data_IF_207825984658
#
_entry.id   IF_207825984658
#
_cell.length_a   1.000
_cell.length_b   1.000
_cell.length_c   1.000
_cell.angle_alpha   90.00
_cell.angle_beta   90.00
_cell.angle_gamma   90.00
#
_symmetry.space_group_name_H-M   'P 1'
#
loop_
_entity.id
_entity.type
_entity.pdbx_description
1 polymer ?
#
# COMPACT_ATOMS: atom_id res chain seq x y z
N UNK A 1 49.19 40.37 21.52
CA UNK A 1 49.17 39.35 22.95
C UNK A 1 48.74 37.84 22.80
N UNK A 2 49.44 37.24 22.47
CA UNK A 2 49.74 35.60 22.18
C UNK A 2 49.32 34.31 23.74
N UNK A 3 48.00 34.36 23.40
CA UNK A 3 47.43 33.23 24.86
C UNK A 3 48.03 32.16 24.42
N UNK A 4 49.28 31.93 25.51
CA UNK A 4 49.56 30.54 25.76
C UNK A 4 48.72 29.71 26.51
N UNK A 5 48.24 28.66 25.86
CA UNK A 5 47.53 27.31 25.81
C UNK A 5 48.36 26.68 26.45
N UNK A 6 47.66 26.26 27.79
CA UNK A 6 48.84 25.68 28.99
C UNK A 6 48.39 24.04 28.37
N UNK A 7 49.87 23.64 28.13
CA UNK A 7 50.34 22.05 28.27
C UNK A 7 48.88 20.74 29.26
N UNK A 8 48.88 21.06 30.11
CA UNK A 8 48.04 20.70 31.21
C UNK A 8 46.62 20.45 30.58
N UNK A 9 45.89 21.89 29.50
CA UNK A 9 44.56 21.70 29.85
C UNK A 9 44.47 20.89 27.91
N UNK A 10 45.60 20.72 26.85
CA UNK A 10 45.23 19.84 26.27
C UNK A 10 45.53 18.18 26.67
N UNK A 11 46.38 18.04 27.48
CA UNK A 11 46.55 16.29 28.49
C UNK A 11 44.90 16.08 28.92
N UNK A 12 44.30 17.38 29.35
CA UNK A 12 42.95 16.55 30.13
C UNK A 12 41.72 16.37 29.00
N UNK A 13 41.73 17.45 28.19
CA UNK A 13 40.85 17.39 26.59
C UNK A 13 41.09 15.59 26.01
N UNK A 14 42.51 15.60 25.77
CA UNK A 14 42.80 13.85 25.02
C UNK A 14 42.33 12.92 25.93
N UNK A 15 42.68 12.71 27.43
CA UNK A 15 42.10 12.02 28.34
C UNK A 15 40.50 11.56 28.30
N UNK A 16 39.90 12.94 28.02
CA UNK A 16 38.32 12.79 28.15
C UNK A 16 37.57 12.43 26.82
N UNK A 17 37.88 12.51 26.01
CA UNK A 17 38.20 11.96 24.34
C UNK A 17 37.98 10.42 24.51
N UNK A 18 39.33 10.28 24.88
CA UNK A 18 39.57 8.73 24.71
C UNK A 18 38.79 8.17 25.65
N UNK A 19 38.01 8.75 26.86
CA UNK A 19 36.88 7.84 27.57
C UNK A 19 35.84 7.85 27.09
N UNK A 20 35.11 8.88 26.11
CA UNK A 20 33.84 8.79 25.54
C UNK A 20 34.22 7.80 24.57
N UNK A 21 35.11 7.45 23.95
CA UNK A 21 35.16 6.80 22.68
C UNK A 21 35.05 5.09 23.74
N UNK A 22 36.19 4.85 24.47
CA UNK A 22 35.51 3.49 25.13
C UNK A 22 34.56 3.28 25.96
N UNK A 23 33.46 4.19 26.25
CA UNK A 23 32.52 3.90 26.69
C UNK A 23 31.68 3.78 25.61
N UNK A 24 31.86 4.69 24.36
CA UNK A 24 30.30 4.41 23.49
C UNK A 24 30.93 2.48 23.16
N UNK A 25 32.41 2.38 22.51
CA UNK A 25 33.01 1.06 22.02
C UNK A 25 31.68 0.04 23.00
N UNK A 26 32.10 0.01 24.39
CA UNK A 26 31.14 -0.97 25.56
C UNK A 26 29.84 -0.57 25.69
N UNK A 27 29.30 0.31 24.64
CA UNK A 27 27.69 0.50 24.62
C UNK A 27 27.37 -0.48 23.53
N UNK A 28 28.21 -0.34 22.36
CA UNK A 28 28.15 -0.78 20.95
C UNK A 28 28.10 -2.24 21.53
N UNK A 29 28.96 -2.88 22.14
CA UNK A 29 28.99 -4.41 22.25
C UNK A 29 27.99 -5.04 23.19
N UNK A 30 27.54 -3.95 24.38
CA UNK A 30 26.31 -4.17 24.98
C UNK A 30 24.69 -4.76 24.20
N UNK A 31 24.63 -3.97 23.31
CA UNK A 31 23.47 -4.36 22.14
C UNK A 31 23.53 -5.67 21.41
N UNK A 32 24.58 -6.74 21.47
CA UNK A 32 24.68 -7.61 20.54
C UNK A 32 24.06 -8.90 21.64
N UNK A 33 24.12 -8.89 22.68
CA UNK A 33 23.77 -10.57 23.45
C UNK A 33 22.53 -10.39 23.91
N UNK A 34 21.35 -9.54 23.59
CA UNK A 34 20.22 -9.73 24.11
C UNK A 34 19.04 -9.99 23.00
N UNK A 35 19.34 -10.58 21.94
CA UNK A 35 18.98 -10.36 20.87
C UNK A 35 18.44 -12.38 20.44
N UNK A 36 19.62 -12.69 20.92
CA UNK A 36 19.89 -14.52 20.55
C UNK A 36 18.98 -15.04 21.56
N UNK A 37 18.34 -14.82 22.92
CA UNK A 37 18.20 -15.91 23.65
C UNK A 37 15.91 -15.38 23.52
N UNK A 38 15.89 -14.18 23.17
CA UNK A 38 14.20 -14.17 22.81
C UNK A 38 13.83 -14.96 21.68
N UNK A 39 14.76 -15.15 20.87
CA UNK A 39 14.27 -16.18 19.43
C UNK A 39 13.93 -17.75 20.00
N UNK A 40 15.07 -18.51 20.78
CA UNK A 40 14.85 -19.63 21.31
C UNK A 40 13.21 -19.67 22.51
N UNK A 41 13.43 -18.62 22.80
CA UNK A 41 12.19 -19.35 24.17
C UNK A 41 10.88 -18.80 23.09
N UNK A 42 10.69 -18.59 21.97
CA UNK A 42 9.45 -17.75 21.21
C UNK A 42 8.95 -19.43 19.96
N UNK A 43 10.57 -19.99 19.45
CA UNK A 43 10.47 -21.40 18.95
C UNK A 43 9.75 -22.89 19.77
N UNK A 44 10.33 -22.44 21.21
CA UNK A 44 9.74 -23.41 21.96
C UNK A 44 8.50 -23.82 22.27
N UNK A 45 8.09 -22.94 22.58
CA UNK A 45 6.50 -22.27 22.48
C UNK A 45 5.52 -22.75 21.41
N UNK A 46 6.16 -22.82 20.39
CA UNK A 46 5.07 -23.06 19.32
C UNK A 46 5.96 -24.78 18.93
N UNK A 47 6.82 -25.25 19.64
CA UNK A 47 6.83 -26.74 19.18
C UNK A 47 5.76 -27.13 20.49
N UNK A 48 5.72 -26.64 21.22
CA UNK A 48 4.68 -27.94 22.35
C UNK A 48 3.22 -27.76 21.77
N UNK A 49 2.69 -26.64 20.77
CA UNK A 49 1.03 -26.52 20.83
C UNK A 49 0.77 -27.80 19.48
N UNK A 50 1.87 -28.71 18.85
CA UNK A 50 1.10 -29.08 17.91
C UNK A 50 1.45 -30.84 18.06
N UNK A 51 0.36 -30.96 19.13
CA UNK A 51 -0.14 -32.50 19.47
C UNK A 51 -1.50 -32.53 19.42
N UNK A 52 -2.08 -32.84 18.17
CA UNK A 52 -3.75 -33.09 18.12
C UNK A 52 -3.65 -34.06 16.80
N UNK A 53 -3.74 -35.22 17.17
CA UNK A 53 -4.08 -36.47 16.44
C UNK A 53 -4.99 -36.47 15.31
N UNK A 54 -5.00 -36.42 13.76
CA UNK A 54 -5.72 -37.60 12.80
C UNK A 54 -5.19 -38.39 12.07
N UNK A 55 -4.91 -39.75 12.23
CA UNK A 55 -5.06 -40.52 11.29
C UNK A 55 -3.94 -40.51 9.82
N UNK A 56 -2.95 -40.62 9.89
CA UNK A 56 -2.27 -41.29 8.21
C UNK A 56 -3.47 -42.24 7.40
N UNK A 57 -3.56 -41.59 6.13
CA UNK A 57 -3.19 -42.33 5.40
C UNK A 57 -2.75 -41.90 3.38
N UNK A 58 -1.55 -42.45 4.34
CA UNK A 58 -0.65 -41.99 2.68
C UNK A 58 -1.17 -43.22 1.24
N UNK A 59 -1.70 -42.47 0.36
CA UNK A 59 -1.70 -43.31 -0.65
C UNK A 59 -1.46 -42.04 -1.84
N UNK A 60 -0.20 -41.82 -2.29
CA UNK A 60 0.38 -40.72 -3.45
C UNK A 60 -0.55 -40.70 -4.22
N UNK A 61 -0.51 -39.38 -4.17
CA UNK A 61 -1.26 -38.75 -5.89
C UNK A 61 -0.13 -37.98 -5.76
N UNK A 62 0.33 -37.12 -7.29
CA UNK A 62 1.92 -37.04 -7.81
C UNK A 62 1.79 -35.30 -7.64
N UNK A 63 3.07 -34.74 -7.28
CA UNK A 63 2.63 -33.46 -7.00
C UNK A 63 2.33 -33.02 -8.54
N UNK A 64 1.09 -32.02 -8.71
CA UNK A 64 0.71 -30.77 -9.48
C UNK A 64 1.20 -29.52 -8.18
N UNK A 65 2.70 -29.64 -8.00
CA UNK A 65 2.73 -28.23 -7.57
C UNK A 65 2.79 -27.33 -8.89
N UNK A 66 1.90 -26.19 -9.16
CA UNK A 66 1.81 -25.28 -10.23
C UNK A 66 2.71 -24.24 -10.04
N UNK A 67 3.89 -24.77 -11.46
CA UNK A 67 4.77 -24.15 -11.79
C UNK A 67 4.86 -22.61 -11.81
N UNK A 68 4.03 -22.23 -11.26
CA UNK A 68 3.68 -20.57 -11.42
C UNK A 68 3.34 -20.00 -10.56
N UNK A 69 3.22 -20.72 -9.11
CA UNK A 69 3.08 -20.37 -8.29
C UNK A 69 4.51 -19.13 -7.50
N UNK A 70 4.40 -17.97 -7.22
CA UNK A 70 4.75 -16.86 -6.73
C UNK A 70 5.80 -17.10 -4.99
N UNK A 71 6.96 -17.42 -5.31
CA UNK A 71 7.97 -17.96 -4.14
C UNK A 71 7.55 -16.95 -2.81
N UNK A 72 7.23 -15.99 -3.15
CA UNK A 72 6.93 -14.91 -1.96
C UNK A 72 5.43 -14.42 -2.25
N UNK A 73 4.56 -14.77 -0.76
CA UNK A 73 3.24 -14.35 -0.98
C UNK A 73 3.10 -12.76 -0.08
N UNK A 74 4.23 -12.02 -0.21
CA UNK A 74 4.38 -11.17 -0.12
C UNK A 74 4.52 -10.01 -1.58
N UNK A 75 4.94 -10.27 -2.21
CA UNK A 75 5.28 -9.97 -3.49
C UNK A 75 4.12 -9.79 -4.27
N UNK A 76 3.06 -11.05 -4.23
CA UNK A 76 2.21 -10.73 -4.80
C UNK A 76 1.11 -9.81 -3.91
N UNK A 77 1.08 -9.34 -3.03
CA UNK A 77 0.13 -8.50 -2.63
C UNK A 77 0.29 -6.91 -2.69
N UNK A 78 1.54 -7.07 -3.57
CA UNK A 78 1.79 -5.68 -4.11
C UNK A 78 1.24 -4.92 -4.83
N UNK A 79 0.60 -5.98 -6.00
CA UNK A 79 -0.13 -4.85 -6.56
C UNK A 79 -1.77 -5.70 -6.86
N UNK A 80 -2.83 -5.13 -6.65
CA UNK A 80 -3.86 -5.16 -6.30
C UNK A 80 -5.17 -5.65 -7.60
N UNK A 81 -4.76 -4.94 -8.77
CA UNK A 81 -6.15 -4.81 -9.53
C UNK A 81 -5.49 -3.71 -10.91
N UNK A 82 -5.37 -4.37 -12.32
CA UNK A 82 -5.00 -4.32 -13.60
C UNK A 82 -6.27 -4.08 -13.95
N UNK A 83 -6.75 -3.36 -14.67
CA UNK A 83 -7.94 -3.09 -15.75
C UNK A 83 -7.29 -2.70 -16.62
N UNK A 84 -7.53 -3.38 -17.78
CA UNK A 84 -6.59 -3.09 -19.14
C UNK A 84 -4.83 -3.52 -19.53
N UNK A 85 -4.98 -4.63 -20.20
CA UNK A 85 -3.54 -5.45 -19.91
C UNK A 85 -2.52 -4.89 -20.81
N UNK A 86 -2.73 -4.21 -22.07
CA UNK A 86 -1.70 -3.63 -22.93
C UNK A 86 -2.34 -2.30 -23.40
N UNK A 87 -1.12 -1.45 -23.56
CA UNK A 87 -1.77 0.04 -24.15
C UNK A 87 -1.93 0.04 -25.57
N UNK A 88 -1.45 -1.19 -26.44
CA UNK A 88 -1.48 -0.96 -27.76
C UNK A 88 -2.84 -1.68 -27.94
N UNK A 89 -4.14 -2.05 -27.15
CA UNK A 89 -5.44 -3.17 -26.98
C UNK A 89 -6.42 -2.42 -26.90
N UNK A 90 -6.23 -1.17 -27.83
CA UNK A 90 -7.27 -0.36 -28.25
C UNK A 90 -8.87 -0.89 -27.97
N UNK A 91 -9.10 -1.79 -28.11
CA UNK A 91 -10.53 -2.50 -27.86
C UNK A 91 -11.14 -2.74 -26.26
N UNK A 92 -9.94 -2.30 -25.27
CA UNK A 92 -10.52 -2.03 -23.98
C UNK A 92 -11.04 -0.52 -23.79
N UNK A 93 -11.51 0.11 -24.91
CA UNK A 93 -11.68 1.65 -25.06
C UNK A 93 -13.28 1.56 -24.64
N UNK A 94 -14.09 0.34 -24.83
CA UNK A 94 -15.38 0.26 -24.37
C UNK A 94 -15.82 -0.01 -23.30
N UNK A 95 -14.66 -0.52 -22.16
CA UNK A 95 -14.78 -0.96 -20.84
C UNK A 95 -14.97 -0.35 -20.02
N UNK A 96 -15.74 -0.70 -19.07
CA UNK A 96 -16.61 0.16 -17.65
C UNK A 96 -16.72 -0.41 -16.86
N UNK A 97 -16.28 -0.14 -15.76
CA UNK A 97 -15.55 -0.82 -14.62
C UNK A 97 -16.44 0.65 -13.51
N UNK A 98 -16.80 -0.07 -12.35
CA UNK A 98 -17.41 0.54 -11.17
C UNK A 98 -16.43 -0.06 -9.89
N UNK A 99 -15.61 0.33 -9.37
CA UNK A 99 -14.96 0.52 -8.04
C UNK A 99 -15.71 0.96 -6.83
N UNK A 100 -16.47 0.22 -6.25
CA UNK A 100 -17.32 0.35 -5.13
C UNK A 100 -17.34 -0.34 -3.89
N UNK A 101 -17.75 0.23 -3.01
CA UNK A 101 -17.70 0.19 -1.26
C UNK A 101 -16.32 -0.69 -0.56
N UNK A 102 -14.72 -0.98 -1.25
CA UNK A 102 -13.84 -1.87 -0.60
C UNK A 102 -12.84 -0.98 -0.14
N UNK A 103 -12.51 -2.06 0.76
CA UNK A 103 -11.54 -1.65 1.75
C UNK A 103 -10.15 -1.98 1.18
N UNK A 104 -9.24 -0.68 0.86
CA UNK A 104 -7.98 -1.02 0.63
C UNK A 104 -6.75 -1.06 1.70
N UNK A 105 -6.70 -1.80 2.02
CA UNK A 105 -5.85 -1.59 3.59
C UNK A 105 -4.49 -1.45 3.68
N UNK A 106 -3.33 -1.87 4.33
CA UNK A 106 -2.44 -1.33 5.01
C UNK A 106 -1.29 -2.59 4.10
N UNK A 107 -0.51 -2.13 3.53
CA UNK A 107 0.85 -3.17 2.65
C UNK A 107 0.47 -3.49 1.52
N UNK A 108 -0.55 -2.56 0.75
CA UNK A 108 -0.57 -2.48 -0.74
C UNK A 108 0.24 -1.55 -0.91
N UNK A 109 0.82 -2.06 -2.62
CA UNK A 109 2.04 -0.85 -2.65
C UNK A 109 1.30 -0.21 -3.97
N UNK A 110 0.44 -0.88 -4.80
CA UNK A 110 -0.16 0.24 -5.87
C UNK A 110 -1.70 -0.74 -6.86
N UNK A 111 -2.00 -0.09 -7.57
CA UNK A 111 -2.95 -0.16 -8.34
C UNK A 111 -4.39 -0.39 -8.03
N UNK A 112 -4.48 0.21 -7.19
CA UNK A 112 -6.20 0.25 -6.72
C UNK A 112 -6.98 1.22 -7.29
N UNK A 113 -7.42 1.45 -8.29
CA UNK A 113 -6.97 0.56 -9.86
C UNK A 113 -5.26 0.73 -10.11
N UNK A 114 -4.94 0.27 -11.19
CA UNK A 114 -4.11 0.46 -12.26
C UNK A 114 -4.98 0.20 -13.51
N UNK A 115 -5.38 1.87 -14.46
CA UNK A 115 -6.65 1.59 -15.51
C UNK A 115 -5.61 1.76 -16.76
N UNK A 116 -6.57 1.20 -17.79
CA UNK A 116 -6.14 1.29 -19.55
C UNK A 116 -7.37 1.82 -20.13
N UNK A 117 -7.20 2.88 -21.22
CA UNK A 117 -8.34 3.22 -22.18
C UNK A 117 -9.79 3.69 -21.03
N UNK A 118 -10.35 2.50 -20.85
CA UNK A 118 -12.14 2.60 -20.72
C UNK A 118 -12.24 3.82 -19.53
N UNK A 119 -13.48 3.58 -19.51
CA UNK A 119 -14.15 4.36 -18.06
C UNK A 119 -13.95 4.03 -16.69
N UNK A 120 -13.93 4.22 -15.81
CA UNK A 120 -13.72 4.23 -14.33
C UNK A 120 -14.68 4.93 -13.73
N UNK A 121 -15.31 4.28 -12.78
CA UNK A 121 -16.16 4.82 -11.45
C UNK A 121 -15.17 4.32 -10.70
N UNK A 122 -14.57 5.02 -9.86
CA UNK A 122 -14.23 4.96 -8.30
C UNK A 122 -14.94 5.44 -7.30
N UNK A 123 -15.76 4.91 -6.94
CA UNK A 123 -16.55 5.89 -5.35
C UNK A 123 -16.79 4.87 -4.34
N UNK A 124 -16.77 5.85 -3.14
CA UNK A 124 -17.11 5.49 -2.17
C UNK A 124 -16.06 3.99 -1.59
N UNK A 125 -14.72 4.09 -1.88
CA UNK A 125 -14.00 3.15 -1.22
C UNK A 125 -13.28 3.52 -0.12
N UNK A 126 -12.88 2.90 1.06
CA UNK A 126 -11.31 3.32 1.89
C UNK A 126 -10.28 3.24 1.49
N UNK A 127 -9.33 3.86 1.43
CA UNK A 127 -8.13 3.76 1.62
C UNK A 127 -7.11 4.28 2.47
N UNK A 128 -6.17 2.95 3.27
CA UNK A 128 -5.19 3.44 3.94
C UNK A 128 -4.02 2.81 3.48
N UNK A 129 -2.83 3.80 3.72
CA UNK A 129 -1.75 3.73 3.69
C UNK A 129 -1.09 2.95 2.79
N UNK A 130 -1.25 3.01 1.61
CA UNK A 130 -0.48 2.67 0.01
C UNK A 130 1.32 3.15 0.48
N UNK A 131 2.02 1.91 -0.40
CA UNK A 131 3.33 2.58 -0.48
C UNK A 131 3.91 3.62 -1.43
N UNK A 132 3.17 3.80 -2.74
CA UNK A 132 3.57 4.00 -3.90
C UNK A 132 2.32 4.99 -4.90
N UNK A 133 1.21 4.36 -4.89
CA UNK A 133 0.10 5.16 -5.46
C UNK A 133 -1.18 4.54 -5.14
N UNK A 134 -2.18 4.79 -4.87
CA UNK A 134 -3.77 4.55 -4.75
C UNK A 134 -4.34 4.38 -6.22
N UNK A 135 -4.46 4.59 -6.95
CA UNK A 135 -5.33 4.88 -8.29
C UNK A 135 -3.85 5.26 -9.79
N UNK A 136 -4.17 4.23 -10.37
CA UNK A 136 -2.77 5.07 -11.40
C UNK A 136 -3.15 4.74 -12.91
N UNK A 137 -2.65 4.42 -13.57
CA UNK A 137 -2.96 4.50 -15.40
C UNK A 137 -2.05 4.60 -16.51
N UNK A 138 -2.27 4.26 -17.77
CA UNK A 138 -1.58 4.50 -18.69
C UNK A 138 -2.52 4.41 -20.23
N UNK A 139 -2.32 5.09 -21.40
CA UNK A 139 -3.15 4.99 -22.47
C UNK A 139 -4.35 5.55 -22.05
N UNK A 140 -4.35 6.59 -21.29
CA UNK A 140 -5.75 7.69 -21.10
C UNK A 140 -7.28 6.89 -21.21
N UNK A 141 -6.45 6.55 -19.84
CA UNK A 141 -8.75 5.75 -19.36
C UNK A 141 -9.03 7.06 -18.80
N UNK A 142 -10.64 7.25 -18.51
CA UNK A 142 -11.12 8.16 -17.63
C UNK A 142 -11.32 7.93 -16.42
N UNK A 143 -10.59 8.41 -15.55
CA UNK A 143 -10.98 8.42 -13.87
C UNK A 143 -12.53 9.33 -13.47
N UNK A 144 -13.17 8.79 -12.76
CA UNK A 144 -13.98 9.27 -11.64
C UNK A 144 -13.79 8.72 -10.28
N UNK A 145 -13.03 9.68 -9.76
CA UNK A 145 -12.97 9.34 -8.18
C UNK A 145 -14.29 10.17 -7.34
N UNK A 146 -15.07 9.65 -6.90
CA UNK A 146 -15.75 10.24 -5.99
C UNK A 146 -16.14 9.72 -4.63
N UNK A 147 -16.27 10.79 -3.63
CA UNK A 147 -17.14 10.29 -1.96
C UNK A 147 -16.12 9.39 -1.48
N UNK A 148 -14.62 8.97 -1.87
CA UNK A 148 -13.72 8.06 -1.29
C UNK A 148 -13.06 8.26 -0.14
N UNK A 149 -12.43 7.81 0.77
CA UNK A 149 -11.42 7.62 1.72
C UNK A 149 -10.00 7.78 1.52
N UNK A 150 -9.14 8.25 1.62
CA UNK A 150 -7.95 8.89 1.32
C UNK A 150 -6.83 8.85 2.36
N UNK A 151 -6.22 7.86 3.16
CA UNK A 151 -5.38 7.93 3.96
C UNK A 151 -3.88 7.87 4.18
N UNK A 152 -3.31 9.12 3.45
CA UNK A 152 -1.85 8.33 3.08
C UNK A 152 -1.37 8.13 4.50
N UNK A 153 -0.06 7.23 3.90
CA UNK A 153 0.80 6.58 4.96
C UNK A 153 1.91 7.94 5.07
N UNK A 154 2.60 7.48 6.63
CA UNK A 154 3.80 8.56 6.97
C UNK A 154 4.17 8.89 5.93
N UNK A 155 4.80 8.20 4.88
CA UNK A 155 6.57 8.74 3.75
C UNK A 155 5.67 9.63 3.26
N UNK A 156 6.63 10.74 3.35
CA UNK A 156 6.32 11.97 2.63
C UNK A 156 6.26 11.90 1.12
N UNK A 157 6.63 11.14 0.88
CA UNK A 157 6.50 10.41 -0.82
C UNK A 157 5.83 10.30 -1.68
N UNK A 158 4.73 9.13 -0.66
CA UNK A 158 3.68 8.93 -0.87
C UNK A 158 2.08 9.46 -0.46
N UNK A 159 2.33 10.78 -0.83
CA UNK A 159 1.34 11.60 -0.29
C UNK A 159 0.33 11.81 -1.64
N UNK A 160 0.72 11.32 -3.08
CA UNK A 160 0.09 11.97 -4.20
C UNK A 160 -1.34 10.49 -4.19
N UNK A 161 -1.69 10.67 -4.42
CA UNK A 161 -3.27 9.18 -4.82
C UNK A 161 -2.70 8.95 -6.19
N UNK A 162 -2.99 9.84 -6.65
CA UNK A 162 -2.81 9.32 -8.24
C UNK A 162 -1.55 8.92 -8.78
N UNK A 163 -1.17 8.00 -10.03
CA UNK A 163 -0.23 8.15 -10.92
C UNK A 163 -0.07 7.93 -12.52
N UNK A 164 0.31 7.93 -13.43
CA UNK A 164 0.21 8.51 -14.61
C UNK A 164 1.69 7.60 -14.94
N UNK A 165 1.37 6.43 -15.97
CA UNK A 165 2.54 5.43 -15.43
C UNK A 165 3.28 5.76 -16.78
N UNK A 166 4.21 5.53 -16.81
CA UNK A 166 5.32 5.84 -17.77
C UNK A 166 4.65 6.95 -18.81
N UNK A 167 4.59 7.99 -18.69
CA UNK A 167 3.71 9.11 -19.35
C UNK A 167 4.35 10.64 -18.87
N UNK A 168 4.69 11.34 -19.90
CA UNK A 168 4.99 12.77 -20.18
C UNK A 168 3.76 13.63 -19.70
N UNK A 169 4.05 14.76 -18.90
CA UNK A 169 3.42 15.51 -18.69
C UNK A 169 2.30 16.01 -19.48
N UNK A 170 2.98 16.21 -21.03
CA UNK A 170 2.24 16.74 -22.06
C UNK A 170 1.49 15.76 -22.49
N UNK A 171 1.54 14.45 -22.56
CA UNK A 171 0.85 13.95 -23.26
C UNK A 171 -0.49 13.46 -21.91
N UNK A 172 -0.39 13.42 -20.41
CA UNK A 172 -1.79 12.59 -19.55
C UNK A 172 -1.99 14.33 -19.48
N UNK A 173 -1.71 15.18 -19.44
CA UNK A 173 -2.60 16.58 -18.88
C UNK A 173 -4.04 16.50 -19.99
N UNK A 174 -4.11 16.04 -21.26
CA UNK A 174 -5.51 15.89 -21.44
C UNK A 174 -6.80 14.48 -21.04
N UNK A 175 -5.55 13.82 -20.37
CA UNK A 175 -6.52 12.71 -19.73
C UNK A 175 -7.50 13.22 -18.77
N UNK A 176 -8.80 12.61 -18.80
CA UNK A 176 -9.63 13.04 -17.94
C UNK A 176 -10.20 12.15 -16.70
N UNK A 177 -9.74 12.78 -15.24
CA UNK A 177 -9.02 12.14 -14.23
C UNK A 177 -10.19 13.03 -13.09
N UNK A 178 -10.51 13.08 -12.72
CA UNK A 178 -11.25 13.83 -11.31
C UNK A 178 -11.40 13.33 -10.27
N UNK A 179 -11.50 14.32 -8.76
CA UNK A 179 -12.07 13.92 -7.51
C UNK A 179 -13.04 14.97 -7.62
N UNK A 180 -13.85 14.33 -6.69
CA UNK A 180 -15.32 15.08 -5.93
C UNK A 180 -15.41 14.29 -4.70
N UNK A 181 -15.47 15.13 -4.08
CA UNK A 181 -16.51 15.08 -2.52
C UNK A 181 -15.54 13.80 -2.10
N UNK A 182 -14.26 13.61 -2.13
CA UNK A 182 -12.92 12.96 -1.57
C UNK A 182 -12.76 13.30 -0.52
N UNK A 183 -12.17 12.36 0.45
CA UNK A 183 -12.04 13.01 1.94
C UNK A 183 -10.21 12.88 1.67
N UNK A 184 -9.86 13.70 1.93
CA UNK A 184 -8.08 13.28 1.90
C UNK A 184 -7.49 13.48 3.31
N UNK A 185 -6.98 12.62 3.72
CA UNK A 185 -6.58 12.68 5.04
C UNK A 185 -4.57 12.96 4.84
N UNK A 186 -4.09 13.55 5.90
CA UNK A 186 -2.55 13.17 6.20
C UNK A 186 -1.74 13.48 5.00
N UNK A 187 -2.51 14.66 4.85
CA UNK A 187 -1.34 15.17 3.63
C UNK A 187 -1.95 14.34 2.03
N UNK A 188 -2.62 13.79 2.02
CA UNK A 188 -3.00 12.89 0.60
C UNK A 188 -3.38 14.15 -0.21
N UNK A 189 -3.09 14.04 -1.58
CA UNK A 189 -3.71 14.91 -2.46
C UNK A 189 -4.10 14.31 -4.19
N UNK A 190 -5.05 14.90 -4.44
CA UNK A 190 -5.21 14.18 -5.88
C UNK A 190 -5.12 15.38 -6.99
N UNK A 191 -4.29 14.74 -8.01
CA UNK A 191 -4.06 15.52 -9.24
C UNK A 191 -5.12 15.52 -9.91
N UNK A 192 -5.60 16.58 -10.17
CA UNK A 192 -6.91 16.60 -11.48
C UNK A 192 -6.22 16.53 -13.19
N UNK A 193 -6.97 16.11 -13.84
CA UNK A 193 -6.70 16.78 -15.58
C UNK A 193 -7.42 16.26 -16.41
N UNK A 194 -7.69 16.48 -17.87
CA UNK A 194 -8.64 16.89 -18.59
C UNK A 194 -9.39 18.27 -18.51
N UNK A 195 -10.60 18.52 -19.04
CA UNK A 195 -11.10 19.20 -19.54
C UNK A 195 -12.26 19.33 -18.30
N UNK A 196 -12.67 18.47 -17.11
CA UNK A 196 -13.29 18.83 -16.07
C UNK A 196 -15.23 18.79 -16.38
N UNK A 197 -15.28 19.00 -17.46
CA UNK A 197 -16.76 18.78 -17.98
C UNK A 197 -17.19 17.55 -17.61
N UNK A 198 -18.52 17.48 -16.94
CA UNK A 198 -19.32 16.51 -16.21
C UNK A 198 -19.57 15.70 -17.21
N UNK A 199 -19.83 15.87 -18.46
CA UNK A 199 -20.08 15.07 -19.84
C UNK A 199 -19.57 14.07 -19.83
N UNK A 200 -18.01 14.45 -19.82
CA UNK A 200 -16.83 13.62 -20.08
C UNK A 200 -17.20 12.35 -19.06
N UNK A 201 -17.53 12.75 -18.18
CA UNK A 201 -17.73 11.33 -17.13
C UNK A 201 -18.74 10.60 -16.99
N UNK A 202 -19.42 11.08 -17.68
CA UNK A 202 -21.04 10.27 -17.43
C UNK A 202 -21.05 8.89 -17.88
N UNK A 203 -19.68 7.95 -18.76
CA UNK A 203 -19.40 6.48 -18.83
C UNK A 203 -18.88 6.33 -17.58
N UNK A 204 -18.36 6.76 -16.87
CA UNK A 204 -17.60 6.31 -15.82
C UNK A 204 -18.47 7.12 -14.19
N UNK A 205 -19.95 7.21 -14.37
CA UNK A 205 -20.81 7.22 -13.70
C UNK A 205 -21.48 6.00 -13.39
N UNK A 206 -21.60 5.82 -12.15
CA UNK A 206 -22.99 4.50 -12.31
C UNK A 206 -23.77 4.65 -11.23
N UNK A 207 -22.97 4.92 -10.18
CA UNK A 207 -24.04 5.79 -8.54
C UNK A 207 -23.43 6.66 -8.07
N UNK A 208 -25.04 7.25 -7.35
CA UNK A 208 -24.55 8.55 -6.72
C UNK A 208 -23.31 8.35 -5.73
N UNK A 209 -22.67 9.43 -5.49
CA UNK A 209 -21.79 9.38 -4.40
C UNK A 209 -22.64 9.73 -2.93
N UNK A 210 -22.30 8.99 -1.93
CA UNK A 210 -22.37 9.26 -0.50
C UNK A 210 -21.75 9.69 -0.21
N UNK A 211 -21.42 10.76 0.89
CA UNK A 211 -20.58 11.27 1.76
C UNK A 211 -19.19 10.89 2.25
N UNK A 212 -18.08 11.23 1.65
CA UNK A 212 -16.67 10.68 2.38
C UNK A 212 -16.63 11.02 4.16
N UNK A 213 -17.82 10.97 4.39
CA UNK A 213 -17.51 11.08 6.64
C UNK A 213 -18.41 9.36 6.49
N UNK A 214 -19.02 9.17 5.79
CA UNK A 214 -19.66 7.76 5.80
C UNK A 214 -19.08 6.62 5.25
N UNK A 215 -17.77 6.70 4.71
CA UNK A 215 -16.84 5.62 4.60
C UNK A 215 -16.58 4.61 5.43
N UNK A 216 -16.12 4.60 6.81
CA UNK A 216 -15.40 4.29 7.70
C UNK A 216 -16.54 2.87 8.08
N UNK A 217 -17.99 3.40 7.97
CA UNK A 217 -18.99 2.67 8.49
C UNK A 217 -19.33 1.83 7.40
N UNK A 218 -19.43 2.21 6.10
CA UNK A 218 -20.45 1.52 5.17
C UNK A 218 -18.98 0.61 4.27
N UNK A 219 -18.31 0.42 4.64
CA UNK A 219 -17.26 -0.17 4.34
C UNK A 219 -16.35 -1.26 5.56
N UNK A 220 -17.11 -0.90 6.22
CA UNK A 220 -16.53 -1.83 7.65
C UNK A 220 -16.97 -3.26 7.84
N UNK A 221 -17.63 -3.51 6.54
CA UNK A 221 -17.84 -4.96 6.44
C UNK A 221 -17.71 -5.45 4.98
N UNK A 222 -16.79 -4.60 4.39
CA UNK A 222 -15.81 -5.33 3.65
C UNK A 222 -14.81 -6.96 3.68
N UNK A 223 -15.35 -7.43 2.29
CA UNK A 223 -14.27 -8.74 2.55
C UNK A 223 -15.83 -10.13 2.99
N UNK A 224 -15.34 -10.95 3.68
CA UNK A 224 -15.94 -12.04 3.16
C UNK A 224 -17.00 -12.24 4.15
N UNK A 225 -18.31 -12.81 4.05
CA UNK A 225 -19.47 -12.67 5.08
C UNK A 225 -19.23 -13.79 6.11
N UNK A 226 -19.16 -13.26 7.30
CA UNK A 226 -19.66 -14.37 8.46
C UNK A 226 -20.52 -15.21 8.55
N UNK A 227 -20.45 -16.59 7.55
CA UNK A 227 -21.38 -17.42 7.09
C UNK A 227 -21.09 -18.45 8.56
N UNK A 228 -22.41 -18.88 8.82
CA UNK A 228 -21.94 -20.43 9.85
C UNK A 228 -22.70 -21.05 9.10
N UNK A 229 -22.50 -22.24 9.56
CA UNK A 229 -23.31 -24.00 8.91
C UNK A 229 -24.35 -23.89 9.57
N UNK A 230 -25.39 -24.06 8.20
CA UNK A 230 -26.88 -24.23 8.42
C UNK A 230 -27.92 -22.48 8.54
N UNK A 231 -27.33 -21.86 8.47
CA UNK A 231 -27.68 -20.42 8.42
C UNK A 231 -27.41 -19.24 6.89
N UNK A 232 -28.00 -18.98 6.30
CA UNK A 232 -28.35 -18.16 4.72
C UNK A 232 -26.74 -16.91 5.51
N UNK A 233 -26.38 -16.68 4.93
CA UNK A 233 -25.36 -15.62 4.37
C UNK A 233 -25.92 -14.51 3.40
#
# INVERSE_FOLDING_TARGET
>A
MAMAISKKWVSLCSLLLIVLLVAGVMATVRTHDGSASRKIQTEQLQRSSNNSSMAATRLEDDGALNEHAVDDPEEIAAMVMLLGHSDSYVRDKQMQVTIAYNHFGEGLIQRMPRCRHGYFHVVNNDYTHWEMYAIGGSANPTINSQGNRYLAPTNTFAKEVTKRVDTAASQWKHWNWRSEGDLLLNGAYFTPSGAGATASYARASSLGAKSSSMIGSITSSAGVLGCHRGHQC
#
